data_IF_869141244469
#
_entry.id   IF_869141244469
#
_cell.length_a   1.000
_cell.length_b   1.000
_cell.length_c   1.000
_cell.angle_alpha   90.00
_cell.angle_beta   90.00
_cell.angle_gamma   90.00
#
_symmetry.space_group_name_H-M   'P 1'
#
loop_
_entity.id
_entity.type
_entity.pdbx_description
1 polymer ?
#
# COMPACT_ATOMS: atom_id res chain seq x y z
N UNK A 1 8.61 71.44 -2.64
CA UNK A 1 8.30 70.07 -1.67
C UNK A 1 7.19 69.55 -2.17
N UNK A 2 7.16 68.13 -2.63
CA UNK A 2 6.25 67.49 -2.73
C UNK A 2 6.26 66.15 -2.35
N UNK A 3 5.94 65.45 -0.97
CA UNK A 3 6.15 64.38 -0.79
C UNK A 3 4.61 63.39 -1.55
N UNK A 4 5.86 62.07 -1.97
CA UNK A 4 5.45 61.36 -2.61
C UNK A 4 5.18 60.14 -1.51
N UNK A 5 3.85 60.20 -1.25
CA UNK A 5 3.51 58.61 -0.29
C UNK A 5 3.37 57.61 -0.95
N UNK A 6 4.51 55.99 -0.62
CA UNK A 6 4.84 54.94 -1.07
C UNK A 6 3.22 54.41 -0.93
N UNK A 7 2.56 53.51 -1.54
CA UNK A 7 1.36 52.65 -1.50
C UNK A 7 2.08 51.43 -1.01
N UNK A 8 1.29 50.58 0.06
CA UNK A 8 2.03 49.62 0.56
C UNK A 8 1.67 48.59 -0.22
N UNK A 9 2.74 47.46 -0.38
CA UNK A 9 3.26 46.79 -0.98
C UNK A 9 2.14 45.58 -0.43
N UNK A 10 1.35 44.95 -1.03
CA UNK A 10 0.48 43.68 -1.23
C UNK A 10 1.24 42.54 -0.93
N UNK A 11 1.55 41.58 -0.40
CA UNK A 11 1.65 40.48 -0.14
C UNK A 11 1.07 39.52 -0.57
N UNK A 12 1.46 38.63 -1.58
CA UNK A 12 0.78 37.49 -2.47
C UNK A 12 0.31 36.62 -1.04
N UNK A 13 -0.60 35.82 -1.40
CA UNK A 13 -1.35 35.04 -0.23
C UNK A 13 -0.81 33.66 -0.64
N UNK A 14 -0.37 33.44 0.60
CA UNK A 14 -0.26 31.88 1.05
C UNK A 14 -0.71 31.24 0.28
N UNK A 15 -0.18 29.57 -0.51
CA UNK A 15 -0.89 29.10 -1.12
C UNK A 15 -1.78 27.99 -0.12
N UNK A 16 -3.19 27.89 0.52
CA UNK A 16 -3.89 27.53 1.48
C UNK A 16 -3.40 25.58 1.25
N UNK A 17 -2.82 25.52 2.15
CA UNK A 17 -2.72 23.79 2.48
C UNK A 17 -3.85 23.24 2.64
N UNK A 18 -4.73 22.79 1.28
CA UNK A 18 -5.40 21.97 1.64
C UNK A 18 -5.15 20.91 2.39
N UNK A 19 -5.49 20.43 3.88
CA UNK A 19 -5.53 18.68 4.18
C UNK A 19 -6.28 17.95 3.30
N UNK A 20 -5.32 17.38 2.21
CA UNK A 20 -6.19 16.12 2.12
C UNK A 20 -7.05 14.92 3.07
N UNK A 21 -8.60 15.57 3.15
CA UNK A 21 -9.82 14.86 3.91
C UNK A 21 -9.05 13.48 3.59
N UNK A 22 -8.51 12.68 4.49
CA UNK A 22 -8.94 11.64 4.67
C UNK A 22 -10.72 11.27 4.50
N UNK A 23 -11.34 10.23 3.86
CA UNK A 23 -12.22 9.91 4.19
C UNK A 23 -13.08 9.59 5.56
N UNK A 24 -13.47 10.87 6.13
CA UNK A 24 -14.39 10.98 6.87
C UNK A 24 -15.36 9.88 6.88
N UNK A 25 -15.16 8.85 7.68
CA UNK A 25 -16.39 7.10 7.49
C UNK A 25 -17.26 8.12 9.00
N UNK A 26 -17.84 8.78 8.63
CA UNK A 26 -19.62 9.04 9.24
C UNK A 26 -20.65 8.05 8.53
N UNK A 27 -20.33 6.40 8.43
CA UNK A 27 -21.13 5.53 8.34
C UNK A 27 -21.66 5.48 9.19
N UNK A 28 -22.26 4.16 9.49
CA UNK A 28 -23.20 4.05 11.11
C UNK A 28 -21.97 2.88 11.92
N UNK A 29 -21.73 3.53 12.78
CA UNK A 29 -20.94 2.26 13.15
C UNK A 29 -21.49 1.44 14.03
N UNK A 30 -21.28 0.38 12.73
CA UNK A 30 -21.53 -1.29 13.47
C UNK A 30 -20.88 -1.60 14.79
N UNK A 31 -21.37 -2.17 15.68
CA UNK A 31 -20.67 -2.78 16.90
C UNK A 31 -19.99 -4.13 16.38
N UNK A 32 -19.05 -4.27 16.65
CA UNK A 32 -17.98 -5.16 16.00
C UNK A 32 -18.56 -6.83 15.72
N UNK A 33 -20.14 -7.50 16.15
CA UNK A 33 -20.34 -8.45 15.94
C UNK A 33 -21.97 -8.48 15.01
N UNK A 34 -22.02 -7.23 14.74
CA UNK A 34 -23.01 -6.92 13.57
C UNK A 34 -22.72 -6.83 12.50
N UNK A 35 -22.99 -7.55 11.52
CA UNK A 35 -22.78 -7.28 9.92
C UNK A 35 -22.91 -6.30 9.37
N UNK A 36 -21.82 -5.87 8.23
CA UNK A 36 -22.26 -4.97 7.37
C UNK A 36 -23.80 -4.93 6.32
N UNK A 37 -24.09 -3.96 5.96
CA UNK A 37 -25.20 -4.24 4.87
C UNK A 37 -24.05 -4.88 3.61
N UNK A 38 -25.48 -5.65 2.98
CA UNK A 38 -24.81 -5.78 1.81
C UNK A 38 -24.06 -4.79 1.00
N UNK A 39 -22.69 -5.38 0.44
CA UNK A 39 -21.88 -3.87 -0.31
C UNK A 39 -21.37 -3.24 0.19
N UNK A 40 -21.29 -2.83 1.57
CA UNK A 40 -20.99 -1.60 2.03
C UNK A 40 -19.92 -2.39 3.01
N UNK A 41 -18.64 -1.49 2.89
CA UNK A 41 -17.42 -1.43 2.98
C UNK A 41 -17.68 -1.27 4.79
N UNK A 42 -17.05 -2.21 5.37
CA UNK A 42 -16.81 -1.91 6.79
C UNK A 42 -14.70 -2.40 6.86
N UNK A 43 -14.14 -1.55 7.72
CA UNK A 43 -12.60 -1.60 8.43
C UNK A 43 -12.96 -2.57 9.16
N UNK A 44 -11.91 -3.53 9.35
CA UNK A 44 -11.42 -4.38 10.61
C UNK A 44 -11.32 -3.33 11.64
N UNK A 45 -11.46 -3.84 12.81
CA UNK A 45 -11.50 -3.45 14.24
C UNK A 45 -11.37 -4.63 15.37
N UNK A 46 -11.67 -3.97 16.66
CA UNK A 46 -11.07 -5.41 17.66
C UNK A 46 -12.05 -6.15 17.82
N UNK A 47 -13.33 -6.02 16.96
CA UNK A 47 -14.70 -7.04 17.42
C UNK A 47 -14.41 -7.59 16.15
N UNK A 48 -13.80 -7.53 14.83
CA UNK A 48 -13.87 -8.24 13.69
C UNK A 48 -13.22 -7.97 12.77
N UNK A 49 -13.34 -8.71 11.64
CA UNK A 49 -12.27 -8.36 10.24
C UNK A 49 -13.07 -7.59 9.44
N UNK A 50 -12.54 -6.92 8.24
CA UNK A 50 -13.05 -6.33 7.37
C UNK A 50 -14.12 -6.98 6.82
N UNK A 51 -15.26 -6.13 6.36
CA UNK A 51 -16.50 -6.51 5.26
C UNK A 51 -16.51 -5.81 4.52
N UNK A 52 -16.88 -7.01 3.64
CA UNK A 52 -17.17 -5.99 2.03
C UNK A 52 -15.79 -5.16 1.58
N UNK A 53 -14.91 -5.85 1.38
CA UNK A 53 -13.78 -5.30 0.71
C UNK A 53 -13.44 -5.27 -0.61
N UNK A 54 -13.39 -4.10 -0.87
CA UNK A 54 -13.87 -3.83 -2.21
C UNK A 54 -12.82 -4.74 -2.93
N UNK A 55 -13.18 -5.31 -4.09
CA UNK A 55 -12.14 -6.59 -4.91
C UNK A 55 -11.48 -5.03 -6.01
N UNK A 56 -10.20 -4.92 -6.00
CA UNK A 56 -9.46 -4.67 -7.22
C UNK A 56 -9.41 -5.12 -8.23
N UNK A 57 -9.51 -4.12 -9.89
CA UNK A 57 -9.40 -3.84 -10.22
C UNK A 57 -7.77 -3.33 -11.30
N UNK A 58 -7.44 -4.61 -12.12
CA UNK A 58 -5.94 -3.92 -12.64
C UNK A 58 -6.44 -2.77 -13.89
N UNK A 59 -5.24 -2.17 -13.66
CA UNK A 59 -5.53 -1.01 -14.79
C UNK A 59 -5.18 -1.74 -16.21
N UNK A 60 -5.96 -0.91 -17.15
CA UNK A 60 -5.63 -1.35 -18.75
C UNK A 60 -3.91 -1.41 -18.71
N UNK A 61 -3.64 -1.79 -19.60
CA UNK A 61 -1.94 -2.20 -19.73
C UNK A 61 -1.11 -2.68 -18.67
N UNK A 62 -1.16 -3.04 -17.58
CA UNK A 62 -0.52 -3.67 -16.62
C UNK A 62 0.38 -4.63 -17.04
N UNK A 63 -0.31 -5.86 -18.05
CA UNK A 63 0.53 -6.52 -18.50
C UNK A 63 1.69 -6.31 -19.65
N UNK A 64 1.78 -4.57 -20.00
CA UNK A 64 2.66 -4.72 -21.70
C UNK A 64 4.34 -4.73 -20.76
N UNK A 65 4.79 -5.14 -21.83
CA UNK A 65 6.48 -4.84 -21.79
C UNK A 65 6.81 -3.14 -21.84
N UNK A 66 6.16 -2.35 -21.11
CA UNK A 66 6.70 -1.39 -21.59
C UNK A 66 6.55 -0.51 -19.91
N UNK A 67 7.44 1.02 -19.81
CA UNK A 67 7.89 0.97 -18.16
C UNK A 67 6.38 1.73 -17.77
N UNK A 68 5.63 1.92 -18.62
CA UNK A 68 4.07 2.33 -18.34
C UNK A 68 3.26 1.16 -17.55
N UNK A 69 3.66 0.02 -18.51
CA UNK A 69 2.77 -1.09 -18.12
C UNK A 69 3.73 -2.03 -16.76
N UNK A 70 4.89 -1.51 -16.49
CA UNK A 70 5.69 -1.94 -15.50
C UNK A 70 4.77 -1.28 -13.91
N UNK A 71 4.95 0.15 -14.28
CA UNK A 71 4.10 1.22 -13.32
C UNK A 71 2.97 0.85 -12.78
N UNK A 72 2.02 0.25 -14.19
CA UNK A 72 0.78 -0.03 -13.44
C UNK A 72 0.73 -1.18 -12.79
N UNK A 73 1.61 -2.24 -13.09
CA UNK A 73 1.59 -3.49 -12.70
C UNK A 73 1.85 -3.52 -11.16
N UNK A 74 3.04 -2.66 -10.63
CA UNK A 74 3.51 -2.38 -9.41
C UNK A 74 1.87 -1.64 -8.11
N UNK A 75 1.40 -0.76 -8.81
CA UNK A 75 0.13 -0.23 -8.52
C UNK A 75 -0.85 -1.30 -8.60
N UNK A 76 -0.83 -2.21 -9.32
CA UNK A 76 -1.92 -3.38 -9.28
C UNK A 76 -1.41 -4.10 -8.48
N UNK A 77 -0.21 -4.62 -8.09
CA UNK A 77 0.12 -5.56 -6.93
C UNK A 77 0.60 -5.07 -5.29
N UNK A 78 0.47 -3.73 -5.55
CA UNK A 78 0.15 -2.62 -4.00
C UNK A 78 -1.38 -3.32 -3.91
N UNK A 79 -2.10 -2.86 -4.21
CA UNK A 79 -3.75 -3.09 -4.49
C UNK A 79 -4.14 -4.65 -3.93
N UNK A 80 -3.52 -5.40 -4.81
CA UNK A 80 -3.87 -6.95 -4.22
C UNK A 80 -3.40 -7.50 -3.26
N UNK A 81 -2.03 -6.91 -2.50
CA UNK A 81 -1.17 -7.25 -1.56
C UNK A 81 -2.64 -6.71 -0.54
N UNK A 82 -2.36 -5.63 -0.33
CA UNK A 82 -3.48 -5.01 0.82
C UNK A 82 -5.06 -5.03 0.57
N UNK A 83 -5.49 -6.24 -0.75
CA UNK A 83 -6.76 -7.22 -0.34
C UNK A 83 -6.35 -7.93 0.43
N UNK A 84 -5.02 -8.89 -0.22
CA UNK A 84 -5.27 -10.02 0.91
C UNK A 84 -4.74 -9.69 2.19
N UNK A 85 -4.36 -8.65 2.43
CA UNK A 85 -3.96 -7.72 3.94
C UNK A 85 -5.32 -7.81 5.14
N UNK A 86 -6.09 -7.74 4.38
CA UNK A 86 -7.75 -7.08 4.92
C UNK A 86 -8.34 -8.07 4.66
N UNK A 87 -8.28 -9.66 3.89
CA UNK A 87 -8.62 -10.67 3.77
C UNK A 87 -8.52 -11.93 4.02
N UNK A 88 -7.32 -12.03 3.79
CA UNK A 88 -6.58 -13.36 3.95
C UNK A 88 -6.25 -13.84 2.64
N UNK A 89 -6.98 -13.47 1.44
CA UNK A 89 -6.76 -13.83 -0.25
C UNK A 89 -5.66 -13.41 -0.71
N UNK A 90 -4.43 -13.72 -1.11
CA UNK A 90 -3.63 -13.18 -1.81
C UNK A 90 -3.80 -13.62 -3.11
N UNK A 91 -4.11 -14.66 -3.70
CA UNK A 91 -4.89 -15.29 -4.87
C UNK A 91 -4.12 -14.47 -6.36
N UNK A 92 -4.44 -13.20 -6.23
CA UNK A 92 -4.03 -12.22 -7.46
C UNK A 92 -2.78 -11.89 -7.02
N UNK A 93 -2.26 -11.39 -5.57
CA UNK A 93 -1.22 -10.51 -5.64
C UNK A 93 0.53 -11.87 -5.70
N UNK A 94 -0.41 -13.10 -5.72
CA UNK A 94 0.96 -14.57 -6.24
C UNK A 94 1.42 -13.95 -7.62
N UNK A 95 0.78 -13.69 -8.17
CA UNK A 95 0.64 -13.46 -9.67
C UNK A 95 1.87 -12.11 -10.21
N UNK A 96 2.13 -11.41 -9.58
CA UNK A 96 3.17 -10.08 -9.56
C UNK A 96 4.64 -10.61 -8.70
N UNK A 97 4.34 -12.05 -8.17
CA UNK A 97 5.76 -12.33 -7.38
C UNK A 97 6.39 -13.35 -8.00
N UNK A 98 8.17 -13.64 -8.08
CA UNK A 98 8.55 -14.17 -8.59
C UNK A 98 8.78 -15.42 -7.15
N UNK A 99 8.78 -17.26 -7.51
CA UNK A 99 8.99 -18.14 -5.83
C UNK A 99 10.22 -17.74 -5.30
N UNK A 100 11.28 -16.69 -5.97
CA UNK A 100 12.42 -16.37 -5.03
C UNK A 100 12.09 -15.46 -4.29
N UNK A 101 10.88 -14.74 -4.09
CA UNK A 101 10.42 -13.61 -3.32
C UNK A 101 9.73 -14.07 -2.04
N UNK A 102 10.75 -15.28 -0.82
CA UNK A 102 10.42 -16.23 -0.27
C UNK A 102 9.80 -15.34 1.15
N UNK A 103 10.46 -13.78 1.30
CA UNK A 103 10.08 -13.26 2.35
C UNK A 103 8.21 -13.27 1.99
N UNK A 104 8.14 -11.93 0.92
CA UNK A 104 6.82 -11.87 0.37
C UNK A 104 5.34 -12.69 0.70
N UNK A 105 6.23 -14.20 0.23
CA UNK A 105 5.13 -15.37 0.02
C UNK A 105 5.22 -15.91 1.26
N UNK A 106 5.90 -15.85 2.40
CA UNK A 106 5.49 -16.23 3.82
C UNK A 106 4.74 -15.42 4.40
N UNK A 107 4.99 -13.98 4.39
CA UNK A 107 4.00 -12.63 5.02
C UNK A 107 2.49 -13.30 4.15
N UNK A 108 2.15 -13.51 2.92
CA UNK A 108 0.90 -14.10 2.32
C UNK A 108 0.73 -15.68 3.01
N UNK A 109 1.25 -16.48 3.34
CA UNK A 109 0.91 -17.85 3.87
C UNK A 109 0.52 -17.75 5.14
N UNK A 110 1.60 -16.77 6.24
CA UNK A 110 1.23 -16.46 7.44
C UNK A 110 0.00 -15.56 7.57
N UNK A 111 -0.47 -14.66 6.98
CA UNK A 111 -1.36 -13.63 6.96
C UNK A 111 -2.96 -14.94 6.20
N UNK A 112 -2.46 -15.51 5.65
CA UNK A 112 -3.93 -16.36 4.84
C UNK A 112 -4.03 -17.54 5.60
N UNK A 113 -3.04 -17.71 6.64
CA UNK A 113 -3.65 -18.94 7.68
C UNK A 113 -4.07 -18.21 8.77
N UNK A 114 -3.46 -17.00 9.54
CA UNK A 114 -4.50 -16.25 10.49
C UNK A 114 -5.33 -16.28 10.59
N UNK A 115 -6.17 -15.39 9.10
CA UNK A 115 -8.00 -15.27 9.08
C UNK A 115 -8.12 -16.97 8.64
N UNK A 116 -7.51 -17.68 7.95
CA UNK A 116 -8.28 -19.36 8.01
C UNK A 116 -8.35 -19.44 9.32
N UNK A 117 -7.76 -19.94 10.66
CA UNK A 117 -7.58 -19.68 11.76
C UNK A 117 -8.79 -18.92 12.63
N UNK A 118 -9.34 -18.28 11.92
CA UNK A 118 -10.60 -17.33 12.74
C UNK A 118 -9.86 -15.91 13.51
N UNK A 119 -8.66 -15.40 13.12
CA UNK A 119 -8.06 -13.95 13.36
C UNK A 119 -8.35 -13.41 12.12
N UNK A 120 -7.80 -11.87 12.51
CA UNK A 120 -7.87 -11.12 11.41
C UNK A 120 -6.31 -9.75 11.50
N UNK A 121 -6.68 -9.77 10.54
CA UNK A 121 -5.36 -7.84 10.96
C UNK A 121 -6.10 -6.80 10.89
N UNK A 122 -5.69 -5.52 11.20
CA UNK A 122 -6.08 -4.15 11.72
C UNK A 122 -5.34 -3.45 10.61
N UNK A 123 -5.49 -2.61 9.85
CA UNK A 123 -4.42 -1.38 9.77
C UNK A 123 -3.57 -2.48 8.65
N UNK A 124 -2.65 -1.98 8.86
CA UNK A 124 -1.42 -2.35 7.84
C UNK A 124 -1.47 -2.30 6.30
N UNK A 125 -2.45 -1.44 5.64
CA UNK A 125 -2.34 -0.90 4.17
C UNK A 125 -1.34 -0.12 3.89
N UNK A 126 -0.57 -0.57 3.10
CA UNK A 126 0.72 0.04 2.81
C UNK A 126 -0.04 0.67 1.00
N UNK A 127 0.90 1.96 1.20
CA UNK A 127 0.99 3.04 -0.24
C UNK A 127 2.44 2.65 -0.49
N UNK A 128 2.43 2.36 -1.90
CA UNK A 128 3.92 2.19 -2.87
C UNK A 128 3.35 4.10 -3.21
N UNK A 129 4.46 4.91 -2.58
CA UNK A 129 4.78 5.99 -3.25
C UNK A 129 5.98 6.41 -3.72
N UNK A 130 6.09 7.63 -3.97
CA UNK A 130 7.59 8.91 -4.49
C UNK A 130 7.96 7.76 -5.22
N UNK A 131 8.11 6.65 -6.26
CA UNK A 131 8.65 6.09 -6.88
C UNK A 131 10.36 7.11 -7.09
N UNK A 132 11.08 7.10 -7.11
CA UNK A 132 12.43 7.84 -7.00
C UNK A 132 13.17 7.21 -8.24
N UNK A 133 13.07 8.50 -9.21
CA UNK A 133 14.50 8.12 -10.05
C UNK A 133 13.62 7.15 -11.57
N UNK A 134 13.82 7.22 -12.32
CA UNK A 134 13.55 6.29 -13.90
C UNK A 134 14.15 4.96 -13.32
N UNK A 135 13.06 4.39 -13.68
CA UNK A 135 13.93 2.73 -13.65
C UNK A 135 15.04 2.39 -14.01
N UNK A 136 15.96 1.77 -13.33
CA UNK A 136 17.33 1.45 -13.73
C UNK A 136 17.54 0.16 -14.51
N UNK A 137 17.39 -0.46 -15.82
CA UNK A 137 18.05 -1.20 -16.75
C UNK A 137 19.18 -1.95 -16.30
N UNK A 138 18.89 -3.16 -15.33
CA UNK A 138 20.11 -4.15 -15.19
C UNK A 138 20.69 -4.87 -16.16
N UNK A 139 20.72 -5.18 -17.41
CA UNK A 139 20.42 -6.06 -18.29
C UNK A 139 19.39 -7.29 -18.13
N UNK A 140 19.24 -8.12 -19.45
CA UNK A 140 18.85 -9.30 -19.50
C UNK A 140 17.33 -9.17 -18.81
N UNK A 141 16.82 -7.78 -19.21
CA UNK A 141 15.64 -7.61 -18.91
C UNK A 141 14.64 -7.44 -17.75
N UNK A 142 16.09 -7.26 -16.75
CA UNK A 142 15.37 -7.22 -15.31
C UNK A 142 15.72 -5.32 -15.12
N UNK A 143 14.64 -5.26 -14.64
CA UNK A 143 14.93 -3.30 -13.78
C UNK A 143 14.67 -3.70 -12.15
N UNK A 144 15.56 -2.43 -11.67
CA UNK A 144 15.59 -1.87 -10.32
C UNK A 144 15.04 -0.38 -10.24
N UNK A 145 14.13 -0.41 -9.16
CA UNK A 145 13.31 0.56 -8.74
C UNK A 145 13.00 1.07 -7.61
N UNK A 146 13.60 2.72 -7.03
CA UNK A 146 13.51 2.86 -5.79
C UNK A 146 12.14 3.52 -5.27
N UNK A 147 11.50 3.06 -4.29
CA UNK A 147 10.20 3.64 -3.94
C UNK A 147 9.84 3.47 -2.56
N UNK A 148 9.12 4.77 -2.10
CA UNK A 148 8.97 4.84 -0.32
C UNK A 148 7.13 3.59 -0.41
N UNK A 149 7.50 3.34 0.65
CA UNK A 149 6.29 2.43 1.63
C UNK A 149 5.39 3.26 2.74
N UNK A 150 4.55 3.34 2.88
CA UNK A 150 3.92 4.10 3.59
C UNK A 150 3.00 2.94 4.42
N UNK A 151 3.21 2.96 5.72
CA UNK A 151 2.31 2.24 6.22
C UNK A 151 2.44 3.35 7.85
N UNK A 152 1.27 2.77 8.65
CA UNK A 152 1.09 3.22 10.36
C UNK A 152 0.99 2.20 11.11
N UNK A 153 0.77 1.45 11.20
CA UNK A 153 0.57 0.64 12.31
C UNK A 153 -0.60 -1.11 11.77
N UNK A 154 0.04 -2.03 12.20
CA UNK A 154 -0.71 -3.14 12.19
C UNK A 154 -1.28 -3.66 13.39
N UNK A 155 -2.60 -4.16 13.37
CA UNK A 155 -2.43 -5.33 14.52
C UNK A 155 -2.77 -6.43 14.41
N UNK A 156 -2.55 -7.51 14.81
CA UNK A 156 -2.55 -9.15 14.41
C UNK A 156 -3.42 -9.25 15.56
N UNK A 157 -4.94 -9.60 15.59
CA UNK A 157 -5.61 -10.29 16.56
C UNK A 157 -5.99 -11.87 16.06
N UNK A 158 -5.63 -12.75 16.48
CA UNK A 158 -5.88 -13.73 16.66
C UNK A 158 -7.36 -14.62 17.16
N UNK A 159 -7.28 -15.47 16.92
CA UNK A 159 -9.13 -16.24 17.48
C UNK A 159 -9.05 -16.64 18.57
N UNK A 160 -8.53 -16.62 19.54
CA UNK A 160 -8.46 -16.24 21.05
C UNK A 160 -8.64 -14.82 21.44
N UNK A 161 -8.93 -13.81 20.57
CA UNK A 161 -8.94 -12.15 20.84
C UNK A 161 -7.56 -11.68 21.43
N UNK A 162 -6.58 -12.75 21.51
CA UNK A 162 -5.25 -11.57 21.95
C UNK A 162 -4.76 -11.14 20.15
N UNK A 163 -4.19 -9.74 21.06
CA UNK A 163 -4.05 -8.83 19.56
C UNK A 163 -2.33 -8.55 19.65
N UNK A 164 -1.22 -8.65 18.96
CA UNK A 164 -0.32 -8.01 18.73
C UNK A 164 -0.04 -6.60 18.03
N UNK A 165 0.49 -5.08 18.19
CA UNK A 165 0.55 -3.90 17.97
C UNK A 165 2.20 -3.88 17.21
N UNK A 166 2.03 -3.49 16.12
CA UNK A 166 3.12 -3.04 15.44
C UNK A 166 2.76 -1.70 14.87
N UNK A 167 4.10 -0.62 15.08
CA UNK A 167 4.11 0.23 14.38
C UNK A 167 5.16 0.91 13.65
N UNK A 168 4.58 1.30 12.52
CA UNK A 168 6.03 1.83 11.73
C UNK A 168 6.27 3.43 12.52
N UNK A 169 7.35 3.62 13.10
CA UNK A 169 7.87 4.67 13.91
C UNK A 169 9.22 5.15 13.45
N UNK A 170 9.67 5.43 11.95
CA UNK A 170 10.43 5.51 11.28
C UNK A 170 9.92 5.76 9.28
N UNK A 171 9.52 6.61 9.28
CA UNK A 171 9.02 6.84 7.83
C UNK A 171 10.66 7.08 6.56
N UNK A 172 11.85 7.75 7.43
CA UNK A 172 12.89 7.79 6.66
C UNK A 172 13.50 5.96 6.35
N UNK A 173 13.10 5.17 7.10
CA UNK A 173 13.55 3.95 7.18
C UNK A 173 12.67 2.96 5.90
N UNK A 174 11.86 3.53 4.92
CA UNK A 174 10.64 3.18 4.36
C UNK A 174 11.33 3.37 2.85
N UNK A 175 12.21 3.09 2.54
CA UNK A 175 12.77 3.06 0.86
C UNK A 175 13.57 1.60 0.91
N UNK A 176 12.56 1.33 -0.32
CA UNK A 176 12.96 0.05 -0.63
C UNK A 176 13.55 0.43 -2.12
N UNK A 177 14.29 -0.45 -2.76
CA UNK A 177 14.51 -1.04 -3.94
C UNK A 177 13.96 -2.37 -4.67
N UNK A 178 13.00 -2.41 -5.39
CA UNK A 178 12.31 -3.35 -6.06
C UNK A 178 13.29 -4.03 -7.12
N UNK A 179 13.37 -5.42 -7.54
CA UNK A 179 14.18 -5.70 -9.01
C UNK A 179 12.76 -6.41 -9.49
N UNK A 180 12.95 -6.37 -10.66
CA UNK A 180 11.77 -6.58 -11.45
C UNK A 180 12.15 -7.36 -13.04
N UNK A 181 11.20 -7.76 -13.08
CA UNK A 181 11.65 -8.72 -14.62
C UNK A 181 10.53 -8.80 -15.52
N UNK A 182 10.02 -8.85 -16.96
CA UNK A 182 9.01 -8.91 -17.49
C UNK A 182 9.15 -10.41 -18.35
N UNK A 183 7.67 -11.01 -17.85
CA UNK A 183 7.63 -12.20 -18.87
C UNK A 183 6.35 -12.36 -19.32
N UNK A 184 5.96 -13.13 -20.92
CA UNK A 184 4.45 -13.33 -20.83
C UNK A 184 3.66 -12.98 -20.37
N UNK A 185 3.42 -13.23 -19.55
CA UNK A 185 2.40 -12.79 -18.13
C UNK A 185 2.23 -11.44 -17.51
N UNK A 186 3.34 -11.11 -17.84
CA UNK A 186 3.33 -9.53 -17.31
C UNK A 186 4.74 -9.18 -16.44
N UNK A 187 5.00 -8.54 -15.53
CA UNK A 187 6.10 -8.22 -15.22
C UNK A 187 5.67 -8.95 -13.08
N UNK A 188 6.91 -9.32 -12.94
CA UNK A 188 6.96 -9.76 -12.07
C UNK A 188 8.46 -9.45 -10.96
N UNK A 189 7.85 -9.56 -9.50
CA UNK A 189 8.67 -9.12 -8.96
C UNK A 189 9.72 -10.11 -8.17
N UNK A 190 11.32 -9.32 -8.61
CA UNK A 190 12.52 -10.48 -8.04
C UNK A 190 12.56 -10.81 -6.76
N UNK A 191 12.73 -9.15 -6.03
CA UNK A 191 13.16 -8.62 -4.89
C UNK A 191 12.82 -7.78 -4.75
N UNK A 192 12.68 -7.64 -3.33
CA UNK A 192 12.33 -6.28 -2.61
C UNK A 192 13.06 -6.17 -1.07
N UNK A 193 14.12 -4.49 -1.49
CA UNK A 193 15.16 -5.00 -0.19
C UNK A 193 14.74 -3.55 0.69
N UNK A 194 15.28 -3.79 1.30
CA UNK A 194 14.96 -2.42 1.86
C UNK A 194 16.66 -1.43 2.02
N UNK A 195 16.42 -0.31 1.74
CA UNK A 195 17.62 0.86 1.68
C UNK A 195 18.15 0.82 2.90
N UNK A 196 19.13 0.54 3.53
CA UNK A 196 19.36 1.14 4.57
C UNK A 196 20.31 2.36 4.68
N UNK A 197 19.47 3.77 4.97
CA UNK A 197 20.04 5.04 4.75
C UNK A 197 21.32 4.70 5.98
N UNK A 198 21.89 5.02 5.45
CA UNK A 198 23.52 5.66 5.25
C UNK A 198 23.59 7.09 6.24
N UNK A 199 23.59 6.62 7.90
CA UNK A 199 23.94 8.00 9.04
C UNK A 199 24.77 8.53 8.59
#
# INVERSE_FOLDING_TARGET
TTSSAAAPETEPPEPADSPSAAPSSSGPKYSGKSKAPAGEFRAADIYGPAQNVPKPTNPPGYTEPTLDGMMKSMKAWTQWRNYGMQTGDYTEAYKFVSKNLVEEINAYNADAKLYHDGGWIIGGEQRSYDFRNDPVHQGNGVYSWDFFVGWSYIITVGADGRHKRSRNTNYADNLYTLTVHYEETGWIIDSITRKQTQK
#
